data_IF_780478249156
#
_entry.id   IF_780478249156
#
_cell.length_a   1.000
_cell.length_b   1.000
_cell.length_c   1.000
_cell.angle_alpha   90.00
_cell.angle_beta   90.00
_cell.angle_gamma   90.00
#
_symmetry.space_group_name_H-M   'P 1'
#
loop_
_entity.id
_entity.type
_entity.pdbx_description
1 polymer ?
#
# COMPACT_ATOMS: atom_id res chain seq x y z
N UNK A 1 -9.71 7.02 -31.18
CA UNK A 1 -10.24 8.36 -30.88
C UNK A 1 -10.13 8.46 -29.81
N UNK A 2 -9.47 10.07 -29.24
CA UNK A 2 -8.96 10.77 -28.23
C UNK A 2 -10.06 10.98 -26.81
N UNK A 3 -10.93 9.32 -26.32
CA UNK A 3 -11.75 10.00 -25.56
C UNK A 3 -12.01 10.34 -24.08
N UNK A 4 -12.64 11.63 -24.00
CA UNK A 4 -13.15 12.05 -22.79
C UNK A 4 -11.78 12.68 -22.21
N UNK A 5 -10.68 12.47 -22.05
CA UNK A 5 -9.84 12.56 -21.02
C UNK A 5 -8.78 13.69 -21.47
N UNK A 6 -8.52 14.15 -22.83
CA UNK A 6 -8.16 14.89 -23.62
C UNK A 6 -8.62 16.51 -23.92
N UNK A 7 -10.08 16.07 -23.50
CA UNK A 7 -11.22 17.18 -23.40
C UNK A 7 -10.93 18.60 -23.16
N UNK A 8 -10.43 18.45 -22.03
CA UNK A 8 -9.87 19.28 -21.13
C UNK A 8 -8.62 19.74 -20.87
N UNK A 9 -7.67 19.21 -21.47
CA UNK A 9 -6.35 19.58 -21.46
C UNK A 9 -5.76 20.77 -22.01
N UNK A 10 -5.56 21.78 -21.03
CA UNK A 10 -5.40 23.22 -21.60
C UNK A 10 -4.09 22.91 -22.81
N UNK A 11 -3.21 22.16 -22.28
CA UNK A 11 -2.20 22.03 -23.52
C UNK A 11 -2.19 21.95 -24.84
N UNK A 12 -1.72 23.20 -25.80
CA UNK A 12 -2.03 22.99 -27.10
C UNK A 12 -1.27 21.99 -27.74
N UNK A 13 0.05 21.47 -27.54
CA UNK A 13 0.64 20.75 -27.96
C UNK A 13 0.15 18.97 -28.11
N UNK A 14 -0.54 18.91 -29.26
CA UNK A 14 -0.50 17.61 -29.36
C UNK A 14 -0.03 16.34 -29.07
N UNK A 15 1.70 16.49 -29.02
CA UNK A 15 2.71 15.58 -29.10
C UNK A 15 2.43 15.46 -27.33
N UNK A 16 2.56 16.49 -26.72
CA UNK A 16 2.77 16.43 -25.34
C UNK A 16 1.51 15.70 -24.21
N UNK A 17 0.04 15.95 -25.34
CA UNK A 17 -1.02 15.55 -25.24
C UNK A 17 -0.78 13.83 -25.09
N UNK A 18 -0.59 13.25 -26.20
CA UNK A 18 0.11 12.09 -26.25
C UNK A 18 1.03 11.34 -25.50
N UNK A 19 2.16 12.09 -25.36
CA UNK A 19 2.57 11.23 -24.22
C UNK A 19 2.24 11.12 -22.40
N UNK A 20 1.52 12.42 -22.07
CA UNK A 20 0.70 12.45 -21.06
C UNK A 20 -0.56 10.69 -21.18
N UNK A 21 -1.29 10.63 -21.98
CA UNK A 21 -2.26 9.79 -22.04
C UNK A 21 -1.57 8.93 -22.40
N UNK A 22 -0.13 7.93 -23.03
CA UNK A 22 0.29 7.01 -22.30
C UNK A 22 1.05 6.62 -21.30
N UNK A 23 0.73 7.56 -20.42
CA UNK A 23 1.65 7.18 -19.10
C UNK A 23 0.55 6.66 -18.28
N UNK A 24 -1.12 7.35 -18.64
CA UNK A 24 -2.14 7.46 -17.81
C UNK A 24 -2.50 5.51 -18.35
N UNK A 25 -2.71 5.79 -19.37
CA UNK A 25 -2.85 4.45 -20.16
C UNK A 25 -1.74 3.54 -19.47
N UNK A 26 -0.83 3.20 -19.25
CA UNK A 26 0.21 2.43 -18.99
C UNK A 26 -0.09 2.26 -17.34
N UNK A 27 0.11 3.12 -16.67
CA UNK A 27 -0.75 2.74 -15.39
C UNK A 27 -2.19 2.19 -15.16
N UNK A 28 -3.40 2.44 -16.03
CA UNK A 28 -4.30 1.76 -15.74
C UNK A 28 -4.30 0.48 -16.53
N UNK A 29 -3.33 0.19 -17.42
CA UNK A 29 -2.91 -1.17 -17.99
C UNK A 29 -2.09 -2.26 -17.17
N UNK A 30 -1.54 -1.52 -16.40
CA UNK A 30 -0.49 -2.49 -15.10
C UNK A 30 -1.78 -2.82 -13.75
N UNK A 31 -2.49 -1.22 -13.00
CA UNK A 31 -3.66 -2.21 -12.43
C UNK A 31 -4.61 -3.14 -13.26
N UNK A 32 -5.00 -3.36 -14.27
CA UNK A 32 -5.97 -3.77 -14.67
C UNK A 32 -4.94 -5.24 -14.82
N UNK A 33 -3.79 -5.69 -15.53
CA UNK A 33 -3.14 -7.08 -15.65
C UNK A 33 -2.71 -7.48 -14.16
N UNK A 34 -3.00 -6.59 -13.09
CA UNK A 34 -1.99 -7.20 -11.92
C UNK A 34 -0.50 -7.12 -11.53
N UNK A 35 0.40 -6.42 -12.61
CA UNK A 35 1.37 -6.32 -12.96
C UNK A 35 1.97 -5.16 -12.00
N UNK A 36 1.56 -5.14 -10.69
CA UNK A 36 1.42 -3.76 -9.43
C UNK A 36 2.35 -4.51 -8.17
N UNK A 37 3.27 -4.29 -8.38
CA UNK A 37 4.04 -4.71 -6.99
C UNK A 37 3.82 -3.19 -5.94
N UNK A 38 3.76 -3.48 -4.73
CA UNK A 38 3.68 -2.34 -4.00
C UNK A 38 4.27 -1.06 -4.08
N UNK A 39 5.35 -1.15 -4.70
CA UNK A 39 6.70 -0.25 -5.11
C UNK A 39 5.97 0.49 -6.26
N UNK A 40 5.45 0.13 -7.04
CA UNK A 40 4.56 0.62 -8.44
C UNK A 40 4.04 1.51 -8.29
N UNK A 41 2.74 1.27 -7.38
CA UNK A 41 1.89 1.68 -6.81
C UNK A 41 2.33 3.64 -6.24
N UNK A 42 3.16 3.36 -5.41
CA UNK A 42 3.17 4.59 -5.08
C UNK A 42 4.24 5.54 -5.86
N UNK A 43 5.12 4.69 -6.94
CA UNK A 43 5.75 5.64 -8.31
C UNK A 43 4.71 6.45 -9.18
N UNK A 44 3.48 5.16 -9.28
CA UNK A 44 2.31 5.62 -10.62
C UNK A 44 1.93 6.67 -9.52
N UNK A 45 1.04 6.87 -8.21
CA UNK A 45 1.08 8.09 -7.66
C UNK A 45 1.45 9.25 -7.80
N UNK A 46 3.10 9.05 -7.52
CA UNK A 46 3.98 10.57 -7.84
C UNK A 46 3.72 10.67 -9.02
N UNK A 47 4.06 10.12 -10.27
CA UNK A 47 3.71 10.68 -11.52
C UNK A 47 1.84 10.77 -12.04
N UNK A 48 0.85 10.68 -11.35
CA UNK A 48 -0.41 10.63 -11.39
C UNK A 48 -0.54 11.61 -10.52
N UNK A 49 0.21 12.37 -9.91
CA UNK A 49 0.07 13.70 -8.81
C UNK A 49 0.48 14.97 -9.39
N UNK A 50 1.66 14.47 -10.40
CA UNK A 50 2.51 15.53 -11.27
C UNK A 50 1.86 16.15 -12.17
N UNK A 51 0.60 14.47 -12.70
CA UNK A 51 -0.20 15.05 -13.95
C UNK A 51 -1.41 15.76 -13.13
N UNK A 52 -1.70 15.52 -12.89
CA UNK A 52 -3.08 16.20 -11.82
C UNK A 52 -2.53 17.67 -11.73
N UNK A 53 -1.56 18.18 -11.50
CA UNK A 53 -1.20 19.78 -11.83
C UNK A 53 -1.24 20.18 -12.88
N UNK A 54 -1.21 19.56 -13.86
CA UNK A 54 -1.07 19.75 -15.25
C UNK A 54 -2.60 20.32 -15.73
N UNK A 55 -3.12 19.75 -14.89
CA UNK A 55 -4.42 20.46 -15.59
C UNK A 55 -5.33 19.35 -16.14
N UNK A 56 -4.88 17.59 -16.09
CA UNK A 56 -5.56 16.76 -16.76
C UNK A 56 -6.72 15.89 -15.15
N UNK A 57 -7.50 16.12 -16.00
CA UNK A 57 -8.96 15.55 -15.38
C UNK A 57 -8.12 13.81 -14.73
N UNK A 58 -7.80 14.01 -13.61
CA UNK A 58 -7.18 12.07 -13.64
C UNK A 58 -7.38 12.23 -11.94
N UNK A 59 -8.14 13.00 -11.37
CA UNK A 59 -8.82 12.96 -10.06
C UNK A 59 -9.23 11.37 -9.42
N UNK A 60 -9.97 10.69 -10.45
CA UNK A 60 -10.33 9.31 -10.45
C UNK A 60 -9.11 8.57 -10.19
N UNK A 61 -8.20 8.50 -10.61
CA UNK A 61 -6.93 7.78 -11.07
C UNK A 61 -6.28 8.02 -9.59
N UNK A 62 -6.25 9.35 -9.39
CA UNK A 62 -5.21 9.63 -8.15
C UNK A 62 -5.96 9.19 -6.50
N UNK A 63 -7.26 8.78 -6.69
CA UNK A 63 -8.55 8.77 -5.40
C UNK A 63 -8.40 7.01 -5.29
N UNK A 64 -8.03 6.68 -6.67
CA UNK A 64 -8.33 4.86 -6.78
C UNK A 64 -6.60 4.49 -6.27
N UNK A 65 -5.59 5.28 -6.63
CA UNK A 65 -4.21 4.87 -6.51
C UNK A 65 -4.34 5.26 -4.85
N UNK A 66 -4.82 6.12 -4.44
CA UNK A 66 -4.54 6.36 -2.52
C UNK A 66 -5.17 5.05 -1.99
N UNK A 67 -6.38 4.94 -2.32
CA UNK A 67 -7.42 3.56 -1.53
C UNK A 67 -6.50 2.34 -1.53
N UNK A 68 -6.00 2.10 -2.77
CA UNK A 68 -5.20 0.84 -2.47
C UNK A 68 -3.88 0.58 -1.68
N UNK A 69 -3.42 2.16 -1.72
CA UNK A 69 -2.24 2.49 -0.61
C UNK A 69 -2.48 2.24 0.31
N UNK A 70 -3.73 2.83 0.90
CA UNK A 70 -4.14 2.40 2.33
C UNK A 70 -4.63 1.18 2.63
N UNK A 71 -4.99 0.48 1.78
CA UNK A 71 -5.84 -0.95 1.84
C UNK A 71 -4.38 -1.75 2.29
N UNK A 72 -3.60 -1.61 1.53
CA UNK A 72 -2.43 -2.53 1.39
C UNK A 72 -1.24 -2.17 3.33
N UNK A 73 -1.16 -0.66 3.66
CA UNK A 73 -1.05 -0.27 5.07
C UNK A 73 -1.65 -0.96 5.81
N UNK A 74 -2.93 -1.18 5.69
CA UNK A 74 -3.60 -1.83 6.73
C UNK A 74 -3.53 -3.33 7.13
N UNK A 75 -3.35 -3.88 5.99
CA UNK A 75 -2.97 -5.07 5.98
C UNK A 75 -1.62 -5.57 6.68
N UNK A 76 -0.48 -4.82 6.02
CA UNK A 76 0.44 -4.35 6.86
C UNK A 76 0.74 -4.55 8.41
N UNK A 77 -0.26 -3.62 8.92
CA UNK A 77 -0.67 -3.11 10.22
C UNK A 77 -1.81 -4.36 11.10
N UNK A 78 -2.45 -5.39 10.20
CA UNK A 78 -3.33 -6.05 11.05
C UNK A 78 -2.09 -7.37 11.21
N UNK A 79 -1.14 -8.00 10.26
CA UNK A 79 -0.16 -8.64 10.54
C UNK A 79 0.53 -8.71 11.90
N UNK A 80 1.56 -7.11 11.98
CA UNK A 80 2.34 -6.95 12.66
C UNK A 80 1.37 -6.75 13.99
N UNK A 81 0.14 -6.47 14.05
CA UNK A 81 -0.98 -6.33 15.35
C UNK A 81 -0.78 -8.35 15.45
N UNK A 82 -0.69 -9.15 14.55
CA UNK A 82 -0.88 -10.89 15.37
C UNK A 82 0.02 -11.34 15.64
N UNK A 83 1.43 -10.44 14.86
CA UNK A 83 2.69 -11.15 15.35
C UNK A 83 2.68 -10.91 16.79
N UNK A 84 2.57 -9.44 17.13
CA UNK A 84 2.72 -9.15 18.34
C UNK A 84 1.76 -10.11 19.27
N UNK A 85 0.78 -10.48 19.29
CA UNK A 85 -0.40 -11.51 20.07
C UNK A 85 0.46 -12.66 19.70
N UNK A 86 0.96 -13.55 19.26
CA UNK A 86 1.52 -14.48 19.46
C UNK A 86 2.82 -14.44 19.87
N UNK A 87 4.01 -13.34 19.99
CA UNK A 87 5.00 -13.29 20.92
C UNK A 87 4.52 -13.16 22.61
N UNK A 88 3.55 -11.92 22.67
CA UNK A 88 2.85 -11.77 23.97
C UNK A 88 2.20 -13.19 24.42
N UNK A 89 1.95 -13.96 24.04
CA UNK A 89 1.21 -15.01 24.40
C UNK A 89 2.61 -16.28 25.09
N UNK A 90 3.79 -16.29 23.89
CA UNK A 90 4.88 -16.81 24.60
C UNK A 90 5.26 -16.49 25.59
N UNK A 91 5.83 -15.18 25.37
CA UNK A 91 6.11 -14.82 27.09
C UNK A 91 5.42 -15.01 28.49
N UNK A 92 3.95 -15.22 28.50
CA UNK A 92 3.24 -15.24 29.05
C UNK A 92 3.21 -16.64 30.05
N UNK A 93 3.35 -17.55 28.80
CA UNK A 93 3.75 -18.84 28.90
C UNK A 93 5.14 -19.27 29.47
N UNK A 94 6.37 -18.67 28.92
CA UNK A 94 7.59 -18.75 29.47
C UNK A 94 7.74 -18.22 31.26
N UNK A 95 6.71 -17.10 31.01
CA UNK A 95 7.06 -16.40 32.72
C UNK A 95 6.46 -17.39 33.63
N UNK A 96 4.68 -18.17 33.15
CA UNK A 96 4.10 -18.71 33.84
C UNK A 96 5.37 -20.30 34.47
N UNK A 97 5.69 -21.01 33.31
CA UNK A 97 6.77 -21.71 33.17
C UNK A 97 7.90 -21.60 34.29
N UNK A 98 8.04 -20.35 34.04
CA UNK A 98 9.99 -19.85 35.22
C UNK A 98 9.51 -19.68 36.46
N UNK A 99 8.08 -19.68 36.82
CA UNK A 99 7.36 -19.32 38.81
C UNK A 99 7.05 -20.70 38.72
N UNK A 100 6.60 -21.53 38.32
CA UNK A 100 6.50 -22.98 38.29
C UNK A 100 7.80 -23.68 38.61
N UNK A 101 8.48 -23.79 37.79
CA UNK A 101 10.28 -24.20 38.26
C UNK A 101 10.68 -23.58 39.16
N UNK A 102 10.86 -22.05 39.54
CA UNK A 102 11.13 -21.82 40.73
C UNK A 102 10.52 -22.36 42.04
N UNK A 103 8.72 -22.13 42.18
CA UNK A 103 8.29 -22.88 43.12
C UNK A 103 8.81 -24.21 43.03
N UNK A 104 9.18 -25.57 42.13
CA UNK A 104 9.54 -26.29 42.22
C UNK A 104 10.76 -26.83 43.19
N UNK A 105 11.92 -25.78 42.80
CA UNK A 105 12.75 -25.94 43.55
C UNK A 105 12.84 -25.92 45.19
N UNK A 106 12.13 -25.04 45.39
CA UNK A 106 12.08 -24.52 46.83
C UNK A 106 11.52 -25.87 47.64
N UNK A 107 10.75 -27.01 46.95
CA UNK A 107 10.22 -27.53 47.86
C UNK A 107 11.31 -28.96 47.74
N UNK A 108 12.07 -29.17 47.52
CA UNK A 108 12.87 -30.53 46.72
C UNK A 108 14.49 -29.92 48.37
N UNK A 109 14.58 -28.86 48.99
CA UNK A 109 15.23 -29.16 49.98
C UNK A 109 14.34 -29.27 51.22
N UNK A 110 14.25 -30.88 51.62
CA UNK A 110 14.13 -31.40 52.86
C UNK A 110 15.17 -32.68 53.12
#
# INVERSE_FOLDING_TARGET
>A
MYGDVAVNCHYKSLSFRASLFDIVCNVVWRLKTGDVVSTSINDMRIFVSAEAKVKLDVTWLQQYLDDISEEGDMEKKLSDLTELGKTTMLVSIATEKDILERNRKVFTED
#
